data_IF_751058412298
#
_entry.id   IF_751058412298
#
_cell.length_a   1.000
_cell.length_b   1.000
_cell.length_c   1.000
_cell.angle_alpha   90.00
_cell.angle_beta   90.00
_cell.angle_gamma   90.00
#
_symmetry.space_group_name_H-M   'P 1'
#
loop_
_entity.id
_entity.type
_entity.pdbx_description
1 polymer ?
#
# COMPACT_ATOMS: atom_id res chain seq x y z
N UNK A 1 3.85 -37.95 6.27
CA UNK A 1 2.99 -36.48 6.36
C UNK A 1 2.02 -36.40 7.03
N UNK A 2 2.10 -35.47 8.08
CA UNK A 2 0.35 -36.03 8.63
C UNK A 2 -0.44 -35.05 7.98
N UNK A 3 -1.78 -35.17 8.25
CA UNK A 3 -2.91 -34.22 7.77
C UNK A 3 -2.64 -32.84 7.93
N UNK A 4 -2.44 -31.93 7.39
CA UNK A 4 -2.89 -30.21 6.87
C UNK A 4 -4.75 -30.01 7.66
N UNK A 5 -4.26 -28.89 8.71
CA UNK A 5 -5.38 -28.32 8.75
C UNK A 5 -5.20 -26.64 8.68
N UNK A 6 -6.48 -26.10 8.34
CA UNK A 6 -6.42 -24.63 8.24
C UNK A 6 -7.55 -23.90 9.34
N UNK A 7 -7.06 -23.45 10.08
CA UNK A 7 -7.83 -22.96 11.70
C UNK A 7 -8.58 -21.68 10.69
N UNK A 8 -9.76 -20.83 11.53
CA UNK A 8 -10.50 -20.04 11.12
C UNK A 8 -11.23 -19.54 11.99
N UNK A 9 -11.43 -18.40 12.21
CA UNK A 9 -12.49 -17.60 12.85
C UNK A 9 -14.12 -17.50 12.61
N UNK A 10 -14.30 -17.10 13.04
CA UNK A 10 -16.05 -16.97 12.59
C UNK A 10 -16.43 -16.39 11.78
N UNK A 11 -15.91 -15.92 11.38
CA UNK A 11 -15.80 -14.69 10.07
C UNK A 11 -15.43 -16.14 8.53
N UNK A 12 -14.57 -17.22 9.15
CA UNK A 12 -14.36 -17.57 8.20
C UNK A 12 -12.88 -17.36 7.88
N UNK A 13 -11.89 -16.40 8.03
CA UNK A 13 -10.93 -16.18 8.05
C UNK A 13 -9.70 -16.86 8.26
N UNK A 14 -8.99 -17.37 8.39
CA UNK A 14 -8.15 -18.37 8.48
C UNK A 14 -6.92 -17.48 8.76
N UNK A 15 -6.84 -18.45 9.91
CA UNK A 15 -5.90 -17.32 11.11
C UNK A 15 -4.80 -18.47 11.39
N UNK A 16 -4.33 -19.61 10.99
CA UNK A 16 -3.29 -20.17 11.04
C UNK A 16 -3.54 -21.69 10.61
N UNK A 17 -2.12 -22.42 9.89
CA UNK A 17 -2.40 -23.55 10.01
C UNK A 17 -1.65 -24.84 10.97
N UNK A 18 -2.32 -26.04 10.81
CA UNK A 18 -1.25 -26.96 11.64
C UNK A 18 -1.62 -28.44 11.09
N UNK A 19 -0.40 -29.10 11.73
CA UNK A 19 -0.32 -30.90 11.42
C UNK A 19 -0.46 -31.62 12.36
N UNK A 20 -1.26 -32.69 12.05
CA UNK A 20 -1.81 -33.88 12.43
C UNK A 20 -0.40 -34.55 13.64
N UNK A 21 0.69 -34.14 13.19
CA UNK A 21 1.64 -34.83 13.79
C UNK A 21 2.56 -34.21 14.67
N UNK A 22 3.59 -32.89 13.85
CA UNK A 22 4.01 -31.69 14.13
C UNK A 22 3.30 -30.57 15.20
N UNK A 23 2.09 -30.15 14.89
CA UNK A 23 1.36 -29.44 15.70
C UNK A 23 -0.50 -29.47 15.45
N UNK A 24 -0.26 -30.42 16.53
CA UNK A 24 -1.92 -30.77 16.47
C UNK A 24 -3.08 -29.45 16.82
N UNK A 25 -4.40 -29.80 16.36
CA UNK A 25 -4.90 -28.44 16.46
C UNK A 25 -5.63 -28.64 17.87
N UNK A 26 -5.25 -27.26 18.62
CA UNK A 26 -5.68 -26.76 19.98
C UNK A 26 -7.49 -27.51 20.02
N UNK A 27 -7.68 -27.77 21.07
CA UNK A 27 -9.58 -27.99 21.21
C UNK A 27 -10.33 -27.33 21.16
N UNK A 28 -9.46 -25.79 21.72
CA UNK A 28 -10.53 -24.48 21.24
C UNK A 28 -10.64 -23.94 20.15
N UNK A 29 -9.37 -24.32 18.67
CA UNK A 29 -9.61 -23.64 17.56
C UNK A 29 -10.30 -24.53 16.39
N UNK A 30 -11.12 -23.57 16.25
CA UNK A 30 -11.89 -24.38 15.14
C UNK A 30 -10.82 -24.70 13.78
N UNK A 31 -10.80 -25.78 12.91
CA UNK A 31 -9.98 -26.50 11.89
C UNK A 31 -10.69 -26.48 10.73
N UNK A 32 -10.47 -27.14 9.53
CA UNK A 32 -10.69 -27.84 8.56
C UNK A 32 -9.41 -28.51 8.34
N UNK A 33 -9.87 -29.93 7.67
CA UNK A 33 -8.89 -30.50 7.24
C UNK A 33 -8.51 -30.04 5.73
N UNK A 34 -7.31 -29.66 5.30
CA UNK A 34 -6.75 -29.45 4.20
C UNK A 34 -5.68 -30.65 3.39
N UNK A 35 -5.57 -30.34 2.13
CA UNK A 35 -4.69 -31.62 1.41
C UNK A 35 -2.98 -30.59 1.56
N UNK A 36 -1.81 -31.69 1.22
CA UNK A 36 -0.42 -30.82 1.25
C UNK A 36 -1.06 -29.63 0.25
N UNK A 37 -1.57 -30.49 -0.66
CA UNK A 37 -1.10 -29.74 -2.07
C UNK A 37 -1.91 -27.94 -1.93
N UNK A 38 -3.16 -28.37 -1.70
CA UNK A 38 -4.15 -27.02 -0.72
C UNK A 38 -3.07 -25.62 -0.07
N UNK A 39 -2.81 -26.81 1.12
CA UNK A 39 -1.79 -26.19 2.13
C UNK A 39 -0.68 -25.04 0.74
N UNK A 40 -0.03 -25.61 0.31
CA UNK A 40 1.20 -25.16 -0.76
C UNK A 40 0.53 -23.90 -1.06
N UNK A 41 -0.72 -24.24 -1.85
CA UNK A 41 -1.48 -23.04 -2.81
C UNK A 41 -2.06 -21.90 -1.73
N UNK A 42 -2.32 -22.26 -0.58
CA UNK A 42 -2.58 -21.32 -0.17
C UNK A 42 -1.66 -20.22 1.19
N UNK A 43 -0.59 -20.89 0.89
CA UNK A 43 0.90 -20.08 1.57
C UNK A 43 1.10 -19.55 0.03
N UNK A 44 1.37 -20.14 -0.97
CA UNK A 44 1.90 -19.41 -1.74
C UNK A 44 0.87 -17.94 -2.05
N UNK A 45 -0.06 -18.11 -2.43
CA UNK A 45 -1.31 -17.21 -2.21
C UNK A 45 -1.18 -15.94 -1.04
N UNK A 46 -1.08 -16.33 -0.09
CA UNK A 46 -0.68 -15.46 0.83
C UNK A 46 0.34 -14.24 0.43
N UNK A 47 1.45 -15.43 0.74
CA UNK A 47 3.02 -14.41 0.16
C UNK A 47 2.78 -13.84 -1.38
N UNK A 48 2.09 -13.79 -2.11
CA UNK A 48 1.37 -12.98 -2.82
C UNK A 48 0.83 -11.82 -2.94
N UNK A 49 0.21 -11.44 -1.21
CA UNK A 49 -0.84 -10.37 -0.69
C UNK A 49 -2.20 -11.09 -0.73
N UNK A 50 -2.74 -12.40 -1.31
CA UNK A 50 -4.12 -12.74 -1.67
C UNK A 50 -4.29 -13.03 0.12
N UNK A 51 -5.94 -12.90 0.78
CA UNK A 51 -6.51 -13.14 2.20
C UNK A 51 -6.56 -14.63 1.78
N UNK A 52 -6.49 -15.41 2.87
CA UNK A 52 -7.43 -16.67 2.83
C UNK A 52 -8.41 -16.95 3.55
N UNK A 53 -9.85 -17.18 3.16
CA UNK A 53 -11.21 -17.34 3.89
C UNK A 53 -11.92 -18.81 3.22
N UNK A 54 -12.31 -19.25 3.89
CA UNK A 54 -13.60 -20.25 3.33
C UNK A 54 -14.66 -19.71 2.42
N UNK A 55 -14.60 -20.44 1.54
CA UNK A 55 -15.40 -20.33 0.93
C UNK A 55 -16.78 -20.90 1.05
N UNK A 56 -18.01 -21.28 0.53
CA UNK A 56 -19.19 -21.46 0.01
C UNK A 56 -19.40 -22.78 0.46
N UNK A 57 -18.37 -23.89 0.14
CA UNK A 57 -17.99 -25.25 0.84
C UNK A 57 -17.92 -25.49 2.40
N UNK A 58 -17.33 -24.35 2.50
CA UNK A 58 -16.36 -24.43 3.48
C UNK A 58 -15.47 -24.83 3.73
N UNK A 59 -14.20 -24.95 2.40
CA UNK A 59 -12.96 -25.44 2.22
C UNK A 59 -12.20 -23.91 2.08
N UNK A 60 -10.80 -23.73 2.86
CA UNK A 60 -10.33 -22.93 2.55
C UNK A 60 -9.61 -22.27 1.29
N UNK A 61 -9.96 -21.41 0.66
CA UNK A 61 -9.54 -20.91 -0.75
C UNK A 61 -9.16 -19.19 -0.62
N UNK A 62 -8.13 -18.94 -1.57
CA UNK A 62 -7.83 -17.87 -1.78
C UNK A 62 -8.70 -16.69 -2.45
N UNK A 63 -8.50 -15.52 -1.76
CA UNK A 63 -9.55 -14.25 -2.09
C UNK A 63 -8.35 -13.60 -2.40
N UNK A 64 -8.74 -12.30 -3.28
CA UNK A 64 -7.83 -11.25 -3.17
C UNK A 64 -8.39 -10.02 -1.94
N UNK A 65 -7.37 -9.20 -1.25
CA UNK A 65 -7.03 -8.25 0.02
C UNK A 65 -8.16 -7.54 -0.14
N UNK A 66 -8.98 -7.55 0.82
CA UNK A 66 -10.05 -6.39 0.73
C UNK A 66 -9.23 -5.04 0.51
N UNK A 67 -10.79 -4.07 -0.31
CA UNK A 67 -10.18 -2.66 -0.54
C UNK A 67 -9.38 -1.85 0.80
N UNK A 68 -8.28 -1.42 0.34
CA UNK A 68 -8.22 -0.49 1.15
C UNK A 68 -9.38 0.36 1.91
N UNK A 69 -9.31 0.82 3.54
CA UNK A 69 -10.30 1.55 4.04
C UNK A 69 -10.31 3.00 3.45
N UNK A 70 -11.31 3.90 4.29
CA UNK A 70 -10.65 5.32 3.74
C UNK A 70 -9.29 5.81 4.38
N UNK A 71 -9.24 5.59 5.92
CA UNK A 71 -7.88 5.99 6.28
C UNK A 71 -6.98 5.78 5.57
N UNK A 72 -7.20 4.17 5.07
CA UNK A 72 -5.63 3.80 4.83
C UNK A 72 -5.49 4.35 3.60
N UNK A 73 -6.35 4.60 2.40
CA UNK A 73 -6.29 5.31 1.02
C UNK A 73 -5.77 6.88 1.46
N UNK A 74 -6.13 7.11 2.55
CA UNK A 74 -6.07 8.68 3.13
C UNK A 74 -4.28 8.53 3.33
N UNK A 75 -3.91 7.70 3.97
CA UNK A 75 -2.50 7.29 4.29
C UNK A 75 -1.41 7.67 3.22
N UNK A 76 -2.28 6.45 2.33
CA UNK A 76 -1.29 6.10 1.09
C UNK A 76 -1.46 7.46 -0.17
N UNK A 77 -2.14 8.31 -0.23
CA UNK A 77 -2.33 9.70 -0.32
C UNK A 77 -1.56 10.44 0.09
N UNK A 78 -1.33 10.94 1.41
CA UNK A 78 -0.43 11.30 2.39
C UNK A 78 0.80 11.17 1.94
N UNK A 79 1.30 9.64 1.81
CA UNK A 79 2.94 9.30 1.46
C UNK A 79 2.88 9.52 0.22
N UNK A 80 2.15 9.52 -0.69
CA UNK A 80 2.23 10.04 -1.97
C UNK A 80 2.66 11.53 -2.43
N UNK A 81 2.09 12.51 -1.46
CA UNK A 81 2.27 13.91 -1.74
C UNK A 81 3.59 14.05 -1.24
N UNK A 82 3.66 13.73 0.08
CA UNK A 82 4.97 14.32 0.79
C UNK A 82 6.48 13.55 0.02
N UNK A 83 5.84 12.24 -0.59
CA UNK A 83 7.09 11.84 -1.46
C UNK A 83 6.75 12.73 -2.91
N UNK A 84 6.04 13.05 -3.92
CA UNK A 84 6.42 14.66 -4.66
C UNK A 84 6.53 15.73 -3.54
N UNK A 85 6.32 16.39 -2.67
CA UNK A 85 7.16 17.33 -1.98
C UNK A 85 8.77 17.08 -1.84
N UNK A 86 9.00 16.05 -1.32
CA UNK A 86 10.66 15.70 -1.43
C UNK A 86 11.29 15.73 -2.39
N UNK A 87 11.00 14.81 -3.53
CA UNK A 87 11.18 14.62 -4.77
C UNK A 87 11.67 16.20 -5.52
N UNK A 88 10.94 17.22 -5.06
CA UNK A 88 11.23 18.66 -5.89
C UNK A 88 11.83 19.84 -4.51
N UNK A 89 12.27 19.35 -3.62
CA UNK A 89 12.76 19.58 -2.53
C UNK A 89 14.39 20.48 -2.59
N UNK A 90 14.72 20.00 -3.19
CA UNK A 90 16.48 20.21 -4.08
C UNK A 90 16.42 21.12 -5.06
N UNK A 91 15.50 21.14 -5.63
CA UNK A 91 15.05 22.53 -6.80
C UNK A 91 15.08 23.54 -6.07
N UNK A 92 14.21 23.80 -5.10
CA UNK A 92 13.73 25.10 -4.30
C UNK A 92 15.56 25.49 -3.56
N UNK A 93 15.77 24.27 -3.50
CA UNK A 93 16.75 24.43 -2.37
C UNK A 93 18.07 25.64 -3.01
N UNK A 94 18.31 24.47 -4.63
CA UNK A 94 19.41 25.03 -5.72
C UNK A 94 19.30 26.50 -6.17
N UNK A 95 17.56 26.71 -6.20
CA UNK A 95 17.51 28.15 -6.77
C UNK A 95 17.61 29.10 -5.90
N UNK A 96 17.41 29.06 -4.44
CA UNK A 96 17.85 30.15 -3.83
C UNK A 96 19.36 29.76 -3.68
N UNK A 97 20.19 29.30 -3.33
CA UNK A 97 21.42 29.35 -3.68
C UNK A 97 22.04 30.05 -4.83
N UNK A 98 21.66 29.63 -5.89
CA UNK A 98 21.73 29.74 -7.20
C UNK A 98 21.83 31.60 -7.00
N UNK A 99 20.38 31.86 -6.84
CA UNK A 99 20.06 33.68 -6.39
C UNK A 99 20.88 34.38 -5.32
N UNK A 100 21.49 33.34 -4.47
CA UNK A 100 22.37 34.01 -3.55
C UNK A 100 23.85 34.39 -4.32
N UNK A 101 24.08 33.53 -5.00
CA UNK A 101 25.75 33.52 -5.29
C UNK A 101 25.39 34.64 -6.83
N UNK A 102 24.27 35.11 -7.58
CA UNK A 102 24.25 35.76 -8.33
C UNK A 102 24.20 35.55 -10.04
N UNK A 103 25.41 34.56 -10.17
CA UNK A 103 25.70 33.96 -11.46
C UNK A 103 24.94 33.35 -12.36
N UNK A 104 23.62 34.02 -12.05
CA UNK A 104 22.25 33.16 -13.03
C UNK A 104 22.12 31.73 -12.44
N UNK A 105 20.68 31.51 -13.08
CA UNK A 105 19.67 30.24 -11.97
C UNK A 105 19.48 29.51 -13.15
N UNK A 106 19.88 28.36 -12.54
CA UNK A 106 19.64 27.08 -13.42
C UNK A 106 18.24 26.67 -14.19
N UNK A 107 16.73 27.09 -13.14
CA UNK A 107 15.48 27.57 -13.64
C UNK A 107 14.99 28.61 -13.97
N UNK A 108 14.64 28.78 -15.15
CA UNK A 108 13.87 30.19 -15.51
C UNK A 108 13.13 30.88 -14.20
N UNK A 109 12.91 32.19 -13.78
CA UNK A 109 11.82 32.57 -13.00
C UNK A 109 10.58 31.69 -13.49
N UNK A 110 10.06 31.65 -14.49
CA UNK A 110 8.61 31.11 -14.98
C UNK A 110 8.95 29.16 -14.58
N UNK A 111 9.78 28.84 -14.64
CA UNK A 111 9.86 27.28 -14.35
C UNK A 111 9.84 27.58 -12.88
N UNK A 112 10.48 28.51 -12.34
CA UNK A 112 10.25 28.40 -10.66
C UNK A 112 9.17 28.96 -10.40
N UNK A 113 8.65 29.71 -11.01
CA UNK A 113 7.13 30.00 -10.79
C UNK A 113 6.67 28.79 -10.73
N UNK A 114 6.33 28.08 -11.29
CA UNK A 114 5.55 26.90 -12.18
C UNK A 114 6.06 25.53 -10.96
N UNK A 115 7.15 25.61 -10.48
CA UNK A 115 7.29 24.56 -9.11
C UNK A 115 6.79 25.08 -8.17
N UNK A 116 7.24 26.28 -7.63
CA UNK A 116 6.21 26.47 -6.54
C UNK A 116 4.94 26.55 -6.56
N UNK A 117 4.12 26.92 -7.26
CA UNK A 117 2.92 26.38 -7.88
C UNK A 117 2.25 25.05 -7.38
N UNK A 118 2.91 24.38 -7.82
CA UNK A 118 2.87 22.19 -8.19
C UNK A 118 3.15 22.43 -6.90
N UNK A 119 3.99 22.79 -5.96
CA UNK A 119 4.29 22.42 -4.55
C UNK A 119 3.29 22.48 -3.96
N UNK A 120 2.89 24.13 -3.97
CA UNK A 120 1.06 24.10 -3.08
C UNK A 120 0.21 23.56 -3.56
N UNK A 121 -0.04 23.46 -4.71
CA UNK A 121 -0.97 22.34 -5.03
C UNK A 121 -1.25 21.34 -4.38
N UNK A 122 -0.29 20.78 -4.04
CA UNK A 122 0.08 19.60 -3.43
C UNK A 122 -0.03 19.09 -1.92
N UNK A 123 0.44 21.13 -1.42
CA UNK A 123 0.01 21.18 0.36
C UNK A 123 -1.73 20.94 0.30
N UNK A 124 -2.15 22.00 -0.81
CA UNK A 124 -3.59 21.94 -0.73
C UNK A 124 -4.23 20.89 -0.73
N UNK A 125 -3.74 19.52 -1.33
CA UNK A 125 -4.51 18.55 -1.88
C UNK A 125 -5.33 18.08 -0.96
N UNK A 126 -5.06 18.06 0.79
CA UNK A 126 -5.43 17.36 1.33
C UNK A 126 -7.67 18.01 1.64
N UNK A 127 -7.50 19.49 1.60
CA UNK A 127 -8.99 20.10 1.22
C UNK A 127 -9.60 20.04 0.17
N UNK A 128 -9.06 19.29 -0.88
CA UNK A 128 -10.23 19.08 -2.10
C UNK A 128 -11.17 18.00 -2.38
N UNK A 129 -12.20 18.76 -2.83
CA UNK A 129 -13.41 17.73 -3.01
C UNK A 129 -12.91 16.28 -3.70
N UNK A 130 -13.25 15.28 -2.70
CA UNK A 130 -13.68 13.83 -3.44
C UNK A 130 -11.89 13.11 -2.66
N UNK A 131 -11.11 14.20 -1.24
CA UNK A 131 -10.19 13.65 -0.58
C UNK A 131 -10.84 12.29 0.14
N UNK A 132 -9.86 10.94 0.00
CA UNK A 132 -8.87 10.54 -0.49
C UNK A 132 -8.77 10.09 -1.85
N UNK A 133 -9.41 10.36 -2.67
CA UNK A 133 -10.11 9.76 -3.74
C UNK A 133 -9.45 11.20 -4.93
N UNK A 134 -8.55 11.42 -4.87
CA UNK A 134 -7.87 12.50 -5.59
C UNK A 134 -6.94 12.06 -6.44
N UNK A 135 -6.79 12.75 -7.25
CA UNK A 135 -5.15 12.85 -8.02
C UNK A 135 -4.25 13.34 -7.76
N UNK A 136 -2.82 13.05 -7.86
CA UNK A 136 -1.90 14.45 -7.50
C UNK A 136 -1.99 14.97 -8.64
N UNK A 137 -1.51 16.48 -8.32
CA UNK A 137 -1.44 17.25 -9.74
C UNK A 137 -0.16 16.86 -10.70
N UNK A 138 -0.25 17.20 -11.66
CA UNK A 138 1.06 16.96 -12.75
C UNK A 138 2.34 17.75 -12.53
N UNK A 139 2.90 16.66 -12.49
CA UNK A 139 3.97 17.47 -12.25
C UNK A 139 4.77 18.06 -13.52
N UNK A 140 5.55 19.56 -13.22
CA UNK A 140 5.85 19.89 -14.13
C UNK A 140 7.28 19.15 -15.00
N UNK A 141 7.47 19.79 -16.82
CA UNK A 141 7.97 18.73 -17.16
C UNK A 141 9.59 18.58 -16.99
N UNK A 142 10.14 20.20 -16.19
CA UNK A 142 11.64 20.06 -15.93
C UNK A 142 12.14 19.38 -14.35
N UNK A 143 10.64 18.77 -13.99
CA UNK A 143 11.31 18.22 -12.72
C UNK A 143 10.82 16.54 -12.87
N UNK A 144 11.47 16.33 -13.67
CA UNK A 144 11.27 15.01 -14.28
C UNK A 144 12.97 14.61 -14.33
#
# INVERSE_FOLDING_TARGET
MGQKFAAYDAQGAVTGFYDSVDSPVPDSVTAVGITDALWQELINGQGQGKRIALDADGMPALFDPLPPTRAQQADMMRARRDGALAATDWLVARHQDEKLIGDGTTLTAEQFTALLRYRQALRDLAGATGWPNVELPAAPDFVT
#
